data_IF_771844028575
#
_entry.id   IF_771844028575
#
_cell.length_a   1.000
_cell.length_b   1.000
_cell.length_c   1.000
_cell.angle_alpha   90.00
_cell.angle_beta   90.00
_cell.angle_gamma   90.00
#
_symmetry.space_group_name_H-M   'P 1'
#
loop_
_entity.id
_entity.type
_entity.pdbx_description
1 polymer ?
#
# COMPACT_ATOMS: atom_id res chain seq x y z
N UNK A 1 -19.49 -0.15 -10.74
CA UNK A 1 -19.20 -1.50 -10.86
C UNK A 1 -17.93 -1.82 -9.79
N UNK A 2 -18.66 -1.40 -8.05
CA UNK A 2 -17.08 -1.50 -7.28
C UNK A 2 -17.53 -2.56 -6.16
N UNK A 3 -18.08 -3.60 -6.24
CA UNK A 3 -18.68 -4.85 -5.39
C UNK A 3 -18.11 -5.90 -5.33
N UNK A 4 -17.08 -6.40 -5.17
CA UNK A 4 -15.97 -6.80 -4.58
C UNK A 4 -14.88 -7.15 -3.34
N UNK A 5 -14.76 -6.20 -3.24
CA UNK A 5 -13.73 -5.72 -1.56
C UNK A 5 -15.13 -6.12 -0.48
N UNK A 6 -16.17 -6.24 -0.31
CA UNK A 6 -16.95 -6.31 0.77
C UNK A 6 -16.97 -7.89 0.96
N UNK A 7 -16.24 -9.11 0.49
CA UNK A 7 -16.41 -10.34 0.81
C UNK A 7 -15.17 -10.59 1.44
N UNK A 8 -14.41 -9.92 1.35
CA UNK A 8 -12.88 -10.68 1.47
C UNK A 8 -12.60 -9.72 2.72
N UNK A 9 -13.08 -8.80 3.33
CA UNK A 9 -12.79 -7.75 4.62
C UNK A 9 -13.95 -8.58 5.98
N UNK A 10 -14.93 -9.86 5.52
CA UNK A 10 -16.03 -10.50 6.22
C UNK A 10 -15.94 -11.63 6.98
N UNK A 11 -14.55 -11.85 6.63
CA UNK A 11 -14.61 -13.68 6.91
C UNK A 11 -13.45 -13.69 7.40
N UNK A 12 -12.53 -13.69 7.92
CA UNK A 12 -11.02 -13.88 8.47
C UNK A 12 -10.31 -13.23 8.98
N UNK A 13 -9.98 -13.02 9.98
CA UNK A 13 -8.82 -13.06 10.90
C UNK A 13 -7.99 -11.13 11.02
N UNK A 14 -8.20 -11.04 9.54
CA UNK A 14 -7.75 -9.61 9.42
C UNK A 14 -7.46 -8.40 10.27
N UNK A 15 -8.79 -7.95 10.67
CA UNK A 15 -9.52 -7.00 11.78
C UNK A 15 -8.38 -7.08 12.87
N UNK A 16 -8.25 -8.52 13.38
CA UNK A 16 -7.23 -8.71 15.08
C UNK A 16 -5.56 -8.33 13.94
N UNK A 17 -5.42 -8.76 12.97
CA UNK A 17 -4.11 -8.55 12.20
C UNK A 17 -3.51 -7.29 12.62
N UNK A 18 -4.50 -6.43 11.85
CA UNK A 18 -4.16 -4.84 11.73
C UNK A 18 -3.88 -4.57 13.05
N UNK A 19 -5.03 -4.55 13.91
CA UNK A 19 -4.49 -4.26 15.66
C UNK A 19 -3.45 -4.45 16.44
N UNK A 20 -2.61 -5.74 15.85
CA UNK A 20 -1.99 -6.35 16.55
C UNK A 20 -0.46 -6.00 15.84
N UNK A 21 -0.30 -5.74 14.29
CA UNK A 21 0.84 -5.43 13.77
C UNK A 21 1.43 -3.75 13.42
N UNK A 22 -0.55 -3.12 13.69
CA UNK A 22 0.14 -1.77 14.01
C UNK A 22 0.23 -2.12 15.31
N UNK A 23 1.06 -2.05 15.70
CA UNK A 23 1.41 -1.41 17.10
C UNK A 23 0.82 0.14 17.15
N UNK A 24 0.17 -0.09 18.35
CA UNK A 24 -0.10 1.32 19.49
C UNK A 24 0.54 3.05 18.49
N UNK A 25 -0.49 3.27 17.80
CA UNK A 25 -0.25 4.44 17.26
C UNK A 25 0.19 4.83 15.28
N UNK A 26 -0.56 4.19 14.58
CA UNK A 26 -0.45 4.65 13.25
C UNK A 26 -1.92 5.45 13.61
N UNK A 27 -2.09 6.58 13.98
CA UNK A 27 -2.55 7.72 13.50
C UNK A 27 -3.01 8.26 12.11
N UNK A 28 -3.19 7.63 11.15
CA UNK A 28 -3.27 7.38 9.33
C UNK A 28 -4.16 7.72 8.80
N UNK A 29 -5.11 8.38 9.86
CA UNK A 29 -6.82 8.65 9.20
C UNK A 29 -6.99 10.13 9.25
N UNK A 30 -6.16 11.23 10.44
CA UNK A 30 -6.29 12.28 10.49
C UNK A 30 -5.48 13.22 9.07
N UNK A 31 -4.31 12.51 8.87
CA UNK A 31 -3.34 12.99 8.36
C UNK A 31 -3.53 12.55 6.35
N UNK A 32 -4.49 11.60 6.33
CA UNK A 32 -5.30 11.49 4.97
C UNK A 32 -6.12 12.56 4.72
N UNK A 33 -6.56 13.43 5.45
CA UNK A 33 -7.33 14.41 5.14
C UNK A 33 -6.79 15.69 4.58
N UNK A 34 -5.63 15.54 5.38
CA UNK A 34 -4.95 16.82 5.18
C UNK A 34 -4.26 16.37 3.58
N UNK A 35 -3.43 15.25 3.55
CA UNK A 35 -2.92 15.46 2.12
C UNK A 35 -3.96 14.99 1.07
N UNK A 36 -5.14 14.87 1.25
CA UNK A 36 -5.65 15.18 -0.08
C UNK A 36 -6.81 16.24 -0.38
N UNK A 37 -6.17 17.31 0.44
CA UNK A 37 -6.21 18.49 0.83
C UNK A 37 -5.46 18.91 -0.16
N UNK A 38 -3.78 18.71 -0.02
CA UNK A 38 -2.90 19.21 -0.36
C UNK A 38 -2.38 18.74 -2.11
N UNK A 39 -2.88 17.64 -2.32
CA UNK A 39 -2.58 16.88 -3.30
C UNK A 39 -3.85 16.03 -3.87
N UNK A 40 -4.61 16.54 -4.61
CA UNK A 40 -6.01 16.18 -5.27
C UNK A 40 -5.81 15.16 -6.03
N UNK A 41 -4.57 14.93 -6.45
CA UNK A 41 -4.54 13.65 -7.96
C UNK A 41 -3.52 12.61 -7.52
N UNK A 42 -3.48 12.56 -5.63
CA UNK A 42 -3.04 11.19 -5.31
C UNK A 42 -4.08 10.86 -4.56
N UNK A 43 -4.83 9.28 -5.13
CA UNK A 43 -5.96 9.18 -4.00
C UNK A 43 -5.26 7.98 -3.30
N UNK A 44 -6.17 8.43 -1.91
CA UNK A 44 -5.60 8.19 -0.63
C UNK A 44 -5.68 6.46 -0.28
N UNK A 45 -4.31 6.24 -0.41
CA UNK A 45 -4.32 4.94 0.08
C UNK A 45 -5.39 4.01 0.96
N UNK A 46 -6.16 2.69 -0.12
CA UNK A 46 -7.35 2.36 0.74
C UNK A 46 -6.16 1.83 2.31
N UNK A 47 -6.93 1.00 3.03
CA UNK A 47 -6.75 0.20 4.37
C UNK A 47 -6.25 -1.31 3.72
N UNK A 48 -7.04 -1.55 2.70
CA UNK A 48 -6.35 -2.74 2.04
C UNK A 48 -4.95 -2.66 1.13
N UNK A 49 -5.01 -1.37 0.87
CA UNK A 49 -3.59 -0.90 -0.04
C UNK A 49 -2.20 -0.69 1.46
N UNK A 50 -3.02 -0.13 2.35
CA UNK A 50 -2.14 0.11 3.62
C UNK A 50 -1.56 -1.55 4.11
N UNK A 51 -1.84 -2.62 4.25
CA UNK A 51 -2.65 -3.74 4.74
C UNK A 51 -1.59 -4.37 3.75
N UNK A 52 -1.52 -4.70 2.61
CA UNK A 52 -0.37 -4.93 1.47
C UNK A 52 0.69 -4.18 1.71
N UNK A 53 1.07 -2.97 2.18
CA UNK A 53 2.22 -2.25 2.11
C UNK A 53 3.25 -3.19 3.38
N UNK A 54 2.36 -3.15 3.85
CA UNK A 54 2.90 -3.50 5.69
C UNK A 54 2.97 -4.99 5.52
N UNK A 55 2.08 -5.95 4.85
CA UNK A 55 2.35 -7.35 5.36
C UNK A 55 3.12 -7.96 3.97
N UNK A 56 2.95 -7.08 2.95
CA UNK A 56 4.03 -7.84 2.07
C UNK A 56 5.09 -7.20 1.04
N UNK A 57 4.82 -5.90 0.47
CA UNK A 57 5.59 -4.61 0.18
C UNK A 57 6.96 -4.61 1.16
N UNK A 58 6.63 -4.27 2.44
CA UNK A 58 7.84 -3.31 3.00
C UNK A 58 8.68 -4.44 3.37
N UNK A 59 7.98 -5.96 4.31
CA UNK A 59 8.68 -6.92 4.27
C UNK A 59 9.82 -7.61 3.40
N UNK A 60 9.11 -7.48 2.00
CA UNK A 60 9.73 -8.06 0.37
C UNK A 60 11.10 -6.80 0.55
N UNK A 61 10.71 -5.59 0.23
CA UNK A 61 11.72 -4.75 0.61
C UNK A 61 12.94 -4.67 1.15
N UNK A 62 12.78 -4.60 2.52
CA UNK A 62 13.49 -4.85 4.10
C UNK A 62 14.34 -6.24 3.65
N UNK A 63 13.50 -7.10 3.33
CA UNK A 63 14.98 -8.87 2.59
C UNK A 63 15.66 -8.10 1.54
N UNK A 64 15.56 -7.40 0.95
CA UNK A 64 16.05 -7.07 -0.31
C UNK A 64 15.74 -8.03 -2.02
N UNK A 65 14.87 -8.63 -1.81
CA UNK A 65 14.06 -9.79 -2.43
C UNK A 65 12.73 -9.77 -2.63
N UNK A 66 12.36 -8.97 -3.82
CA UNK A 66 11.04 -8.96 -4.67
C UNK A 66 10.43 -10.08 -5.49
N UNK A 67 9.73 -10.82 -5.14
CA UNK A 67 8.63 -12.42 -5.60
C UNK A 67 7.87 -11.48 -6.15
N UNK A 68 7.57 -12.77 -7.54
CA UNK A 68 6.40 -12.53 -8.71
C UNK A 68 5.44 -12.23 -7.82
N UNK A 69 4.82 -12.74 -7.09
CA UNK A 69 3.58 -12.24 -5.85
C UNK A 69 3.62 -10.91 -5.27
N UNK A 70 4.87 -10.43 -5.01
CA UNK A 70 5.10 -9.54 -4.07
C UNK A 70 4.92 -7.87 -5.25
N UNK A 71 5.45 -8.49 -6.30
CA UNK A 71 5.54 -7.60 -7.25
C UNK A 71 4.21 -7.08 -7.67
N UNK A 72 3.18 -8.61 -7.87
CA UNK A 72 1.66 -8.33 -8.24
C UNK A 72 0.93 -7.54 -7.46
N UNK A 73 1.38 -7.58 -5.94
CA UNK A 73 0.72 -6.82 -4.84
C UNK A 73 1.21 -5.88 -4.83
N UNK A 74 2.19 -4.90 -4.93
CA UNK A 74 3.10 -4.01 -5.38
C UNK A 74 2.41 -3.43 -6.52
N UNK A 75 2.28 -3.61 -7.56
CA UNK A 75 1.40 -3.45 -9.17
C UNK A 75 0.22 -2.97 -8.68
N UNK A 76 -0.17 -3.57 -7.63
CA UNK A 76 -1.82 -3.39 -7.59
C UNK A 76 -2.05 -2.11 -6.98
N UNK A 77 -1.38 -1.95 -5.54
CA UNK A 77 -1.20 -0.75 -4.77
C UNK A 77 -1.07 0.30 -5.43
N UNK A 78 0.17 0.46 -6.29
CA UNK A 78 0.79 1.53 -7.12
C UNK A 78 -0.49 2.12 -8.03
N UNK A 79 -1.08 1.05 -8.41
CA UNK A 79 -2.14 1.60 -9.56
C UNK A 79 -3.16 2.34 -8.79
N UNK A 80 -3.53 1.41 -7.38
CA UNK A 80 -4.61 2.50 -6.73
C UNK A 80 -4.23 3.61 -6.16
N UNK A 81 -3.28 3.95 -5.73
CA UNK A 81 -2.61 4.88 -5.52
C UNK A 81 -2.56 6.02 -6.33
N UNK A 82 -1.92 5.73 -7.48
CA UNK A 82 -0.88 6.45 -8.57
C UNK A 82 -1.91 6.54 -10.19
N UNK A 83 -2.86 6.13 -9.79
CA UNK A 83 -4.35 5.76 -11.09
C UNK A 83 -3.01 5.14 -12.29
N UNK A 84 -2.09 4.53 -11.88
CA UNK A 84 -0.97 3.95 -12.96
C UNK A 84 -0.76 3.06 -12.53
N UNK A 85 -1.28 2.15 -13.73
CA UNK A 85 -1.13 0.66 -13.98
C UNK A 85 0.76 0.48 -14.71
N UNK A 86 1.75 -0.15 -13.68
CA UNK A 86 2.70 -0.65 -14.15
C UNK A 86 2.81 -1.94 -14.73
N UNK A 87 3.61 -1.90 -15.37
CA UNK A 87 4.11 -3.38 -15.77
C UNK A 87 5.10 -3.91 -14.92
N UNK A 88 5.13 -5.66 -14.64
CA UNK A 88 5.84 -6.17 -14.23
C UNK A 88 7.61 -6.08 -14.86
N UNK A 89 8.36 -6.07 -13.91
CA UNK A 89 9.92 -5.80 -14.16
C UNK A 89 10.71 -6.86 -13.74
N UNK A 90 11.81 -6.94 -14.20
CA UNK A 90 12.82 -7.67 -13.56
C UNK A 90 13.93 -6.87 -13.59
N UNK A 91 13.87 -5.33 -14.23
CA UNK A 91 14.72 -4.23 -13.42
C UNK A 91 14.76 -3.91 -12.08
N UNK A 92 15.50 -4.93 -10.93
CA UNK A 92 15.55 -4.95 -10.25
C UNK A 92 15.92 -2.99 -9.66
N UNK A 93 16.31 -2.58 -10.34
CA UNK A 93 17.24 -0.80 -9.98
C UNK A 93 15.38 0.16 -10.11
N UNK A 94 15.04 -0.49 -11.06
CA UNK A 94 13.96 0.49 -11.67
C UNK A 94 12.59 -0.20 -10.61
N UNK A 95 12.33 -1.13 -10.02
CA UNK A 95 11.41 -1.42 -9.49
C UNK A 95 11.74 -1.11 -7.87
N UNK A 96 13.03 -0.81 -7.56
CA UNK A 96 13.54 0.02 -6.12
C UNK A 96 13.22 1.10 -6.38
N UNK A 97 13.22 2.12 -7.11
CA UNK A 97 13.07 3.48 -7.72
C UNK A 97 11.32 3.35 -7.71
N UNK A 98 10.38 2.52 -7.97
CA UNK A 98 8.99 2.85 -7.79
C UNK A 98 8.63 2.60 -6.26
N UNK A 99 9.28 1.31 -5.64
CA UNK A 99 8.98 1.19 -4.22
C UNK A 99 9.37 2.44 -3.59
N UNK A 100 10.39 3.26 -3.74
CA UNK A 100 10.67 4.07 -3.00
C UNK A 100 9.58 5.17 -2.91
N UNK A 101 9.23 5.50 -4.16
CA UNK A 101 8.22 6.40 -4.56
C UNK A 101 6.86 5.92 -3.66
N UNK A 102 6.07 4.82 -3.64
CA UNK A 102 4.84 4.50 -2.85
C UNK A 102 5.14 4.10 -1.42
N UNK A 103 6.71 4.49 -0.74
CA UNK A 103 7.48 4.45 0.69
C UNK A 103 7.18 5.91 0.52
N UNK A 104 7.69 7.31 0.02
CA UNK A 104 7.21 8.29 0.69
C UNK A 104 5.97 8.82 0.46
N UNK A 105 4.88 8.46 -0.07
CA UNK A 105 3.41 8.31 -0.28
C UNK A 105 2.59 7.74 0.83
N UNK A 106 3.13 6.56 1.62
CA UNK A 106 2.69 5.29 2.34
C UNK A 106 2.89 6.72 3.94
N UNK A 107 4.46 6.97 3.85
CA UNK A 107 4.78 8.05 5.13
C UNK A 107 3.99 9.27 4.90
N UNK A 108 3.96 9.73 3.59
CA UNK A 108 3.00 11.25 4.04
C UNK A 108 1.77 11.17 4.35
N UNK A 109 1.21 9.95 3.77
CA UNK A 109 -0.22 9.74 4.53
C UNK A 109 -0.62 9.84 5.94
N UNK A 110 1.02 9.53 6.52
CA UNK A 110 0.96 8.96 7.69
C UNK A 110 1.57 10.04 8.47
N UNK A 111 2.33 10.65 8.18
CA UNK A 111 2.60 11.99 8.79
C UNK A 111 1.86 13.44 8.70
#
# INVERSE_FOLDING_TARGET
MGDTVAKVTKATGVDKVVKAIAGDDCGCNERQEALNKAFPYIQPMSEESKTLWETVIRPADERGRMTAPDQHAFIKVYAQVYQTQLKFTSCGGCLVQKINKLRKAYEAACD
#
